data_IF_578020233319
#
_entry.id   IF_578020233319
#
_cell.length_a   1.000
_cell.length_b   1.000
_cell.length_c   1.000
_cell.angle_alpha   90.00
_cell.angle_beta   90.00
_cell.angle_gamma   90.00
#
_symmetry.space_group_name_H-M   'P 1'
#
loop_
_entity.id
_entity.type
_entity.pdbx_description
1 polymer ?
#
# COMPACT_ATOMS: atom_id res chain seq x y z
N UNK A 1 -1.18 -39.45 -39.85
CA UNK A 1 -0.65 -38.10 -40.00
C UNK A 1 -1.52 -37.60 -38.63
N UNK A 2 -0.68 -37.27 -37.33
CA UNK A 2 -1.31 -36.77 -36.70
C UNK A 2 -0.17 -36.31 -35.19
N UNK A 3 0.58 -36.36 -35.60
CA UNK A 3 1.74 -35.35 -34.13
C UNK A 3 2.49 -34.28 -34.32
N UNK A 4 1.66 -33.39 -35.15
CA UNK A 4 2.39 -32.01 -35.70
C UNK A 4 1.59 -31.04 -34.82
N UNK A 5 0.55 -31.32 -34.39
CA UNK A 5 -0.09 -30.45 -33.83
C UNK A 5 0.07 -29.61 -32.26
N UNK A 6 0.42 -31.07 -31.66
CA UNK A 6 0.69 -30.94 -29.99
C UNK A 6 1.54 -29.31 -30.03
N UNK A 7 2.50 -29.37 -30.59
CA UNK A 7 3.77 -28.24 -30.69
C UNK A 7 3.31 -27.23 -30.50
N UNK A 8 2.39 -26.77 -31.63
CA UNK A 8 1.60 -25.33 -31.83
C UNK A 8 0.96 -25.23 -30.68
N UNK A 9 0.03 -26.08 -30.18
CA UNK A 9 -0.62 -25.65 -29.00
C UNK A 9 -0.09 -25.83 -27.56
N UNK A 10 1.68 -26.24 -27.32
CA UNK A 10 2.59 -25.68 -25.89
C UNK A 10 2.99 -24.72 -26.41
N UNK A 11 3.18 -23.97 -27.41
CA UNK A 11 3.97 -22.78 -27.83
C UNK A 11 2.84 -21.70 -27.44
N UNK A 12 1.50 -21.97 -28.19
CA UNK A 12 0.64 -20.73 -27.69
C UNK A 12 0.30 -20.63 -26.32
N UNK A 13 0.07 -21.81 -25.57
CA UNK A 13 -0.03 -21.63 -24.39
C UNK A 13 1.21 -21.06 -23.18
N UNK A 14 2.31 -21.81 -23.75
CA UNK A 14 3.64 -20.97 -23.15
C UNK A 14 3.47 -19.13 -23.51
N UNK A 15 3.26 -18.59 -24.86
CA UNK A 15 2.85 -17.19 -25.03
C UNK A 15 1.98 -16.99 -24.10
N UNK A 16 1.08 -17.09 -24.42
CA UNK A 16 -0.85 -16.29 -23.00
C UNK A 16 0.04 -16.63 -21.55
N UNK A 17 0.77 -17.77 -21.55
CA UNK A 17 1.13 -17.36 -19.98
C UNK A 17 2.25 -16.66 -19.95
N UNK A 18 3.20 -16.36 -20.62
CA UNK A 18 4.18 -15.68 -20.17
C UNK A 18 3.55 -13.60 -20.64
N UNK A 19 2.23 -13.77 -21.48
CA UNK A 19 1.75 -12.17 -21.07
C UNK A 19 0.49 -12.28 -19.97
N UNK A 20 0.34 -13.15 -19.21
CA UNK A 20 -0.34 -13.23 -18.23
C UNK A 20 0.56 -12.81 -16.79
N UNK A 21 1.75 -13.55 -16.89
CA UNK A 21 2.66 -13.22 -16.05
C UNK A 21 3.04 -11.94 -16.04
N UNK A 22 3.87 -11.50 -17.32
CA UNK A 22 3.61 -9.59 -17.42
C UNK A 22 2.81 -9.19 -16.66
N UNK A 23 1.47 -9.35 -17.03
CA UNK A 23 0.34 -8.46 -15.72
C UNK A 23 0.35 -8.34 -14.99
N UNK A 24 0.63 -9.37 -14.31
CA UNK A 24 0.54 -10.18 -12.86
C UNK A 24 1.78 -9.33 -12.08
N UNK A 25 2.82 -9.21 -12.70
CA UNK A 25 3.80 -8.68 -12.68
C UNK A 25 4.11 -6.92 -12.04
N UNK A 26 3.26 -6.50 -13.16
CA UNK A 26 3.14 -5.09 -13.20
C UNK A 26 1.92 -4.42 -12.04
N UNK A 27 0.93 -5.13 -11.78
CA UNK A 27 0.05 -4.90 -10.89
C UNK A 27 0.68 -5.22 -8.99
N UNK A 28 1.76 -6.34 -9.31
CA UNK A 28 2.47 -6.63 -7.62
C UNK A 28 3.31 -5.26 -7.93
N UNK A 29 4.15 -4.50 -8.03
CA UNK A 29 5.12 -3.63 -8.64
C UNK A 29 4.40 -2.26 -7.86
N UNK A 30 3.16 -2.19 -7.87
CA UNK A 30 2.54 -0.56 -7.69
C UNK A 30 2.33 -0.78 -5.93
N UNK A 31 2.27 -2.11 -5.16
CA UNK A 31 2.48 -2.63 -3.95
C UNK A 31 3.67 -2.33 -3.45
N UNK A 32 5.01 -2.08 -3.75
CA UNK A 32 6.21 -2.29 -3.10
C UNK A 32 6.91 -0.85 -3.33
N UNK A 33 6.10 0.16 -2.35
CA UNK A 33 6.69 1.56 -1.52
C UNK A 33 6.16 1.60 -0.24
N UNK A 34 5.74 -0.17 0.31
CA UNK A 34 5.19 -0.16 1.56
C UNK A 34 6.72 -0.42 2.72
N UNK A 35 7.06 1.41 2.86
CA UNK A 35 7.97 1.55 3.94
C UNK A 35 7.01 2.19 4.68
N UNK A 36 7.44 2.52 5.75
CA UNK A 36 6.64 2.81 7.13
C UNK A 36 7.05 4.52 7.00
N UNK A 37 5.27 5.02 6.69
CA UNK A 37 5.34 6.47 6.33
C UNK A 37 5.38 7.65 7.25
N UNK A 38 5.94 8.59 7.10
CA UNK A 38 6.17 9.57 8.06
C UNK A 38 5.00 10.00 7.72
N UNK A 39 4.59 10.03 9.17
CA UNK A 39 3.42 10.75 9.59
C UNK A 39 3.80 12.27 9.54
N UNK A 40 4.55 13.22 9.40
CA UNK A 40 4.98 14.75 9.33
C UNK A 40 5.19 15.17 8.03
N UNK A 41 5.66 14.42 6.88
CA UNK A 41 5.55 14.24 5.76
C UNK A 41 4.86 13.82 4.76
N UNK A 42 4.12 13.06 4.75
CA UNK A 42 3.47 12.49 4.24
C UNK A 42 2.42 13.21 3.34
N UNK A 43 1.80 12.54 2.41
CA UNK A 43 0.28 13.33 1.75
C UNK A 43 -0.73 12.97 1.80
N UNK A 44 -2.22 13.62 2.30
CA UNK A 44 -3.02 12.97 2.62
C UNK A 44 -3.74 11.73 1.72
N UNK A 45 -3.33 11.70 0.69
CA UNK A 45 -3.80 10.67 -0.11
C UNK A 45 -3.06 9.60 0.65
N UNK A 46 -1.39 9.39 0.69
CA UNK A 46 -0.59 8.31 1.59
C UNK A 46 -1.53 8.22 2.88
N UNK A 47 -1.76 9.34 4.02
CA UNK A 47 -2.23 8.47 5.07
C UNK A 47 -3.66 8.23 4.77
N UNK A 48 -4.55 8.11 4.02
CA UNK A 48 -5.81 7.67 3.30
C UNK A 48 -5.30 5.92 3.46
N UNK A 49 -4.50 5.74 3.07
CA UNK A 49 -3.64 4.06 2.51
C UNK A 49 -4.12 3.52 4.12
N UNK A 50 -3.88 3.96 5.31
CA UNK A 50 -3.51 3.40 6.45
C UNK A 50 -4.85 2.77 7.21
N UNK A 51 -4.93 1.81 7.95
CA UNK A 51 -5.97 1.07 8.45
C UNK A 51 -6.57 2.25 8.98
N UNK A 52 -7.70 2.55 9.02
CA UNK A 52 -8.92 3.37 9.97
C UNK A 52 -8.36 5.23 9.61
N UNK A 53 -7.70 4.78 8.83
CA UNK A 53 -7.95 6.83 8.35
C UNK A 53 -8.57 6.51 7.54
N UNK A 54 -9.21 7.58 7.06
CA UNK A 54 -10.17 7.88 6.27
C UNK A 54 -9.91 9.97 5.94
N UNK A 55 -10.43 10.06 4.83
CA UNK A 55 -10.09 11.45 4.06
C UNK A 55 -10.22 12.94 5.79
N UNK A 56 -11.12 12.19 6.63
CA UNK A 56 -11.29 13.82 7.38
C UNK A 56 -10.08 13.23 8.70
N UNK A 57 -10.16 12.10 9.31
CA UNK A 57 -8.70 12.04 9.99
C UNK A 57 -7.55 12.19 8.93
N UNK A 58 -7.31 12.32 8.04
CA UNK A 58 -5.98 12.42 7.33
C UNK A 58 -5.51 13.70 6.92
N UNK A 59 -7.04 14.20 7.25
CA UNK A 59 -6.51 15.98 7.05
C UNK A 59 -6.24 16.18 8.55
N UNK A 60 -7.18 15.70 9.60
CA UNK A 60 -6.92 15.98 10.98
C UNK A 60 -5.64 15.76 11.92
N UNK A 61 -4.82 14.83 10.84
CA UNK A 61 -3.01 14.30 10.65
C UNK A 61 -2.52 15.64 10.26
N UNK A 62 -2.37 15.71 9.15
CA UNK A 62 -2.30 16.89 8.89
C UNK A 62 -1.93 18.33 9.47
N UNK A 63 -2.91 18.67 9.75
CA UNK A 63 -3.60 19.60 10.62
C UNK A 63 -2.77 19.44 11.96
N UNK A 64 -2.57 18.59 12.66
CA UNK A 64 -2.31 18.22 14.26
C UNK A 64 -0.40 18.13 14.00
N UNK A 65 0.45 18.50 12.81
CA UNK A 65 1.73 18.46 12.77
C UNK A 65 2.89 19.84 14.12
N UNK A 66 3.59 19.65 14.17
CA UNK A 66 4.23 18.56 13.98
C UNK A 66 4.24 17.13 15.13
N UNK A 67 4.30 15.99 14.97
CA UNK A 67 4.56 14.39 15.53
C UNK A 67 5.99 14.71 15.80
N UNK A 68 6.40 14.15 17.77
CA UNK A 68 7.49 13.74 17.78
C UNK A 68 7.15 12.13 18.31
N UNK A 69 5.93 11.48 18.83
CA UNK A 69 5.68 10.23 18.91
C UNK A 69 4.30 10.13 18.28
N UNK A 70 4.52 8.62 18.20
CA UNK A 70 3.15 8.05 17.63
C UNK A 70 2.09 8.00 18.10
N UNK A 71 2.41 7.78 19.49
CA UNK A 71 1.43 8.62 21.19
C UNK A 71 0.36 9.79 20.68
N UNK A 72 1.06 11.09 19.67
CA UNK A 72 0.95 12.18 19.90
C UNK A 72 -0.42 11.86 18.63
N UNK A 73 -0.46 11.24 17.96
CA UNK A 73 -1.85 10.37 17.09
C UNK A 73 -3.60 10.69 18.31
N UNK A 74 -3.05 10.24 19.25
CA UNK A 74 -4.36 10.02 20.04
C UNK A 74 -5.09 11.55 20.78
N UNK A 75 -4.26 12.63 20.02
CA UNK A 75 -5.14 14.10 19.71
C UNK A 75 -5.77 13.95 18.68
N UNK A 76 -5.82 13.39 17.73
CA UNK A 76 -6.51 13.35 16.52
C UNK A 76 -7.84 12.81 16.54
N UNK A 77 -8.41 13.76 16.13
CA UNK A 77 -10.14 13.23 16.44
C UNK A 77 -10.15 12.16 15.32
N UNK A 78 -10.94 11.13 16.17
CA UNK A 78 -11.34 9.74 15.15
C UNK A 78 -10.30 8.88 14.65
N UNK A 79 -8.52 9.23 15.48
CA UNK A 79 -7.67 8.21 16.10
C UNK A 79 -8.08 7.56 17.85
N UNK A 80 -8.35 6.43 17.72
CA UNK A 80 -7.91 5.58 19.38
C UNK A 80 -7.04 5.00 19.34
N UNK A 81 -6.72 4.34 20.85
CA UNK A 81 -5.48 3.79 21.02
C UNK A 81 -5.70 2.15 19.97
N UNK A 82 -6.70 1.62 19.57
CA UNK A 82 -6.94 0.56 18.47
C UNK A 82 -6.11 0.68 17.36
N UNK A 83 -6.74 2.07 17.09
CA UNK A 83 -6.09 2.95 15.80
C UNK A 83 -4.41 2.57 15.66
N UNK A 84 -4.24 3.39 17.20
CA UNK A 84 -2.42 3.64 16.89
C UNK A 84 -2.03 2.90 16.84
N UNK A 85 -2.43 1.36 17.62
CA UNK A 85 -1.69 0.19 17.55
C UNK A 85 -1.62 -0.17 16.61
N UNK A 86 -2.40 -0.48 15.04
CA UNK A 86 -2.25 -0.81 13.54
C UNK A 86 -1.31 0.14 12.98
N UNK A 87 -1.31 1.42 13.29
CA UNK A 87 -0.45 2.27 12.78
C UNK A 87 0.89 1.99 13.45
N UNK A 88 1.41 1.57 14.04
CA UNK A 88 2.70 1.70 14.98
C UNK A 88 3.58 1.13 13.82
N UNK A 89 3.52 -0.30 12.90
CA UNK A 89 4.23 -0.95 12.34
C UNK A 89 3.97 0.02 10.94
N UNK A 90 3.38 1.11 10.15
CA UNK A 90 3.09 1.63 9.21
C UNK A 90 3.28 3.08 8.74
N UNK A 91 3.92 3.29 10.19
CA UNK A 91 4.21 4.83 9.97
C UNK A 91 5.84 4.86 11.02
N UNK A 92 6.36 5.82 10.86
CA UNK A 92 6.86 6.97 11.62
C UNK A 92 7.29 8.15 11.78
N UNK A 93 8.22 8.55 12.67
CA UNK A 93 8.94 10.12 12.60
C UNK A 93 9.88 9.84 11.91
N UNK A 94 10.20 10.72 11.22
CA UNK A 94 11.08 11.06 10.39
C UNK A 94 11.55 12.57 10.22
N UNK A 95 13.07 12.85 10.71
CA UNK A 95 13.29 14.37 10.72
C UNK A 95 12.83 15.28 9.64
#
# INVERSE_FOLDING_TARGET
MESSDRRGRWIFIALVAAFAIAIAAVLIKKQIASGPLDLNRASAEKLETLPGVGPDTAKAIIKGRPYETIEDLDKVKGIGPATIEKLRDKVKIAD
#
